data_IF_475498705688
#
_entry.id   IF_475498705688
#
_cell.length_a   1.000
_cell.length_b   1.000
_cell.length_c   1.000
_cell.angle_alpha   90.00
_cell.angle_beta   90.00
_cell.angle_gamma   90.00
#
_symmetry.space_group_name_H-M   'P 1'
#
loop_
_entity.id
_entity.type
_entity.pdbx_description
1 polymer ?
#
# COMPACT_ATOMS: atom_id res chain seq x y z
N UNK A 1 -11.74 5.11 1.74
CA UNK A 1 -11.10 4.67 0.61
C UNK A 1 -12.41 4.93 -0.52
N UNK A 2 -11.64 5.77 -1.86
CA UNK A 2 -13.05 5.85 -2.73
C UNK A 2 -12.77 4.69 -3.83
N UNK A 3 -13.39 4.43 -4.61
CA UNK A 3 -13.40 3.37 -5.53
C UNK A 3 -13.52 4.49 -6.70
N UNK A 4 -12.62 4.31 -7.62
CA UNK A 4 -12.96 4.81 -9.17
C UNK A 4 -12.25 4.14 -10.25
N UNK A 5 -13.00 3.59 -11.72
CA UNK A 5 -12.58 3.09 -12.76
C UNK A 5 -11.92 3.97 -13.46
N UNK A 6 -10.85 3.89 -14.17
CA UNK A 6 -9.63 4.71 -15.23
C UNK A 6 -9.80 3.72 -16.61
N UNK A 7 -10.49 4.34 -17.64
CA UNK A 7 -11.12 3.65 -18.65
C UNK A 7 -9.21 3.37 -19.57
N UNK A 8 -9.10 2.24 -19.84
CA UNK A 8 -8.17 1.58 -20.03
C UNK A 8 -7.23 0.60 -19.18
N UNK A 9 -7.32 1.05 -17.65
CA UNK A 9 -6.71 0.60 -16.51
C UNK A 9 -7.54 -0.21 -15.53
N UNK A 10 -8.70 0.09 -15.86
CA UNK A 10 -9.64 -1.22 -14.72
C UNK A 10 -9.68 -0.28 -13.48
N UNK A 11 -10.39 -0.64 -12.29
CA UNK A 11 -10.64 -0.12 -11.37
C UNK A 11 -9.56 -0.37 -10.19
N UNK A 12 -9.65 1.09 -9.72
CA UNK A 12 -8.63 1.49 -8.07
C UNK A 12 -9.33 1.67 -7.24
N UNK A 13 -8.31 1.77 -6.19
CA UNK A 13 -8.86 2.78 -4.77
C UNK A 13 -8.21 3.64 -4.64
N UNK A 14 -8.62 4.82 -4.22
CA UNK A 14 -8.03 6.10 -4.42
C UNK A 14 -7.93 6.01 -2.49
N UNK A 15 -6.72 6.43 -2.23
CA UNK A 15 -5.87 7.11 -0.86
C UNK A 15 -5.98 8.24 -0.78
N UNK A 16 -6.61 9.23 0.00
CA UNK A 16 -6.22 10.09 0.59
C UNK A 16 -5.05 10.87 0.96
N UNK A 17 -4.19 11.58 0.13
CA UNK A 17 -3.06 12.08 0.88
C UNK A 17 -3.28 12.90 2.22
N UNK A 18 -2.51 13.22 3.10
CA UNK A 18 -1.86 14.30 4.17
C UNK A 18 -2.72 15.03 4.26
N UNK A 19 -1.74 16.13 3.61
CA UNK A 19 -2.47 17.57 3.22
C UNK A 19 -2.34 17.54 1.54
N UNK A 20 -3.73 17.84 0.60
CA UNK A 20 -4.19 18.21 -0.04
C UNK A 20 -4.09 19.65 -0.60
N UNK A 21 -4.46 20.53 1.01
CA UNK A 21 -5.37 22.22 0.78
C UNK A 21 -4.42 22.91 0.67
N UNK A 22 -2.64 22.60 0.97
CA UNK A 22 -1.67 23.51 0.82
C UNK A 22 -1.31 23.48 -0.53
N UNK A 23 -1.65 22.92 -1.51
CA UNK A 23 -1.71 22.88 -2.94
C UNK A 23 -2.46 23.73 -3.51
N UNK A 24 -3.57 24.17 -3.23
CA UNK A 24 -4.31 24.99 -3.75
C UNK A 24 -3.77 26.22 -4.30
N UNK A 25 -2.56 27.09 -3.50
CA UNK A 25 -2.28 28.26 -3.83
C UNK A 25 -1.18 27.83 -4.87
N UNK A 26 -0.56 27.26 -5.40
CA UNK A 26 0.32 26.14 -6.19
C UNK A 26 -0.39 26.10 -7.09
N UNK A 27 -1.38 25.62 -7.51
CA UNK A 27 -2.60 24.99 -8.60
C UNK A 27 -3.25 26.29 -8.95
N UNK A 28 -3.32 27.79 -8.31
CA UNK A 28 -4.33 28.66 -8.35
C UNK A 28 -5.86 28.39 -8.23
N UNK A 29 -5.99 27.63 -7.25
CA UNK A 29 -7.26 27.25 -6.69
C UNK A 29 -7.62 27.24 -5.53
N UNK A 30 -7.12 28.76 -5.15
CA UNK A 30 -7.60 29.25 -3.93
C UNK A 30 -8.89 29.17 -3.75
N UNK A 31 -10.04 29.18 -4.72
CA UNK A 31 -11.51 29.61 -4.68
C UNK A 31 -12.08 28.74 -4.35
N UNK A 32 -11.55 27.03 -4.85
CA UNK A 32 -12.05 25.89 -5.13
C UNK A 32 -12.94 25.34 -3.28
N UNK A 33 -14.08 24.93 -3.55
CA UNK A 33 -14.82 24.53 -2.65
C UNK A 33 -14.17 23.28 -2.09
N UNK A 34 -13.66 21.95 -2.56
CA UNK A 34 -13.35 20.45 -2.81
C UNK A 34 -12.05 20.47 -3.72
N UNK A 35 -10.67 20.16 -3.24
CA UNK A 35 -9.67 19.97 -3.58
C UNK A 35 -9.12 18.41 -3.22
N UNK A 36 -9.06 17.54 -3.83
CA UNK A 36 -9.03 15.92 -3.19
C UNK A 36 -7.25 15.64 -4.34
N UNK A 37 -6.46 15.09 -3.72
CA UNK A 37 -5.37 14.52 -3.97
C UNK A 37 -5.14 13.20 -3.43
N UNK A 38 -4.87 12.10 -3.97
CA UNK A 38 -4.55 10.51 -3.48
C UNK A 38 -3.67 10.18 -4.28
N UNK A 39 -3.24 8.95 -3.58
CA UNK A 39 -2.43 7.66 -4.51
C UNK A 39 -4.18 6.71 -4.85
N UNK A 40 -3.62 6.34 -6.12
CA UNK A 40 -4.39 5.07 -6.69
C UNK A 40 -3.48 4.00 -6.46
N UNK A 41 -4.25 2.79 -6.07
CA UNK A 41 -3.98 1.70 -5.51
C UNK A 41 -5.08 0.37 -6.67
N UNK A 42 -4.46 -0.70 -6.56
CA UNK A 42 -5.31 -1.78 -6.67
C UNK A 42 -6.12 -2.16 -5.32
N UNK A 43 -7.14 -2.71 -5.93
CA UNK A 43 -8.53 -3.22 -5.28
C UNK A 43 -8.10 -4.04 -3.99
N UNK A 44 -8.34 -4.02 -2.61
CA UNK A 44 -7.74 -4.79 -1.81
C UNK A 44 -6.37 -4.36 -0.89
N UNK A 45 -5.35 -3.79 -1.60
CA UNK A 45 -4.35 -3.04 -0.82
C UNK A 45 -4.86 -2.23 0.28
N UNK A 46 -5.50 -1.29 0.62
CA UNK A 46 -5.75 -0.50 1.84
C UNK A 46 -5.94 -1.75 2.94
N UNK A 47 -6.79 -2.14 2.16
CA UNK A 47 -7.57 -3.47 3.37
C UNK A 47 -6.14 -4.46 4.09
N UNK A 48 -5.54 -4.78 3.03
CA UNK A 48 -3.98 -5.63 3.57
C UNK A 48 -3.16 -4.71 4.18
N UNK A 49 -2.80 -3.95 3.74
CA UNK A 49 -1.85 -2.64 4.35
C UNK A 49 -2.51 -2.62 5.97
N UNK A 50 -3.79 -2.21 6.34
CA UNK A 50 -4.01 -1.81 7.12
C UNK A 50 -3.88 -3.45 8.32
N UNK A 51 -3.80 -4.38 8.08
CA UNK A 51 -3.29 -5.15 8.25
C UNK A 51 -2.19 -4.94 9.42
N UNK A 52 -1.66 -4.97 8.78
CA UNK A 52 0.26 -4.56 9.10
C UNK A 52 0.41 -3.09 10.06
N UNK A 53 -0.41 -2.18 9.70
CA UNK A 53 -0.60 -0.82 10.79
C UNK A 53 -1.55 -1.67 12.17
N UNK A 54 -2.55 -2.19 12.62
CA UNK A 54 -3.39 -2.77 13.20
C UNK A 54 -2.24 -3.67 14.14
N UNK A 55 -1.33 -4.44 13.30
CA UNK A 55 -0.04 -5.16 14.10
C UNK A 55 0.64 -4.42 14.83
N UNK A 56 1.12 -3.33 14.52
CA UNK A 56 2.03 -2.71 15.08
C UNK A 56 3.55 -2.90 14.20
N UNK A 57 3.64 -3.47 12.95
CA UNK A 57 4.68 -3.88 11.55
C UNK A 57 5.15 -2.38 11.41
N UNK A 58 4.52 -1.06 11.34
CA UNK A 58 4.52 -0.39 10.89
C UNK A 58 5.45 0.98 11.43
N UNK A 59 5.60 0.48 12.80
CA UNK A 59 5.95 1.13 13.61
C UNK A 59 7.90 1.80 13.74
N UNK A 60 8.22 2.74 13.62
CA UNK A 60 9.37 2.83 13.80
C UNK A 60 10.27 3.41 15.15
N UNK A 61 9.49 3.82 16.21
CA UNK A 61 9.61 4.64 17.32
C UNK A 61 10.76 3.82 18.63
N UNK A 62 10.54 2.27 18.05
CA UNK A 62 11.44 1.42 19.05
C UNK A 62 12.26 0.64 17.96
N UNK A 63 12.80 -0.12 18.40
CA UNK A 63 14.07 -1.36 17.93
C UNK A 63 13.94 -3.07 18.85
N UNK A 64 13.94 -3.64 17.99
CA UNK A 64 13.93 -4.75 18.17
C UNK A 64 15.27 -5.27 18.00
N UNK A 65 15.76 -6.20 19.01
CA UNK A 65 17.01 -6.91 19.18
C UNK A 65 17.69 -8.63 19.30
N UNK A 66 18.41 -8.99 18.61
CA UNK A 66 18.73 -10.11 17.84
C UNK A 66 17.21 -10.50 16.65
N UNK A 67 17.22 -9.73 16.18
CA UNK A 67 16.38 -9.98 14.80
C UNK A 67 17.08 -11.13 14.33
N UNK A 68 18.21 -11.15 13.97
CA UNK A 68 19.03 -12.35 13.06
C UNK A 68 18.49 -14.02 13.68
N UNK A 69 18.27 -14.07 14.96
CA UNK A 69 17.37 -15.23 15.51
C UNK A 69 16.45 -15.44 15.01
N UNK A 70 15.05 -14.05 14.63
CA UNK A 70 14.26 -14.45 14.13
C UNK A 70 13.67 -14.80 12.99
N UNK A 71 13.08 -15.70 12.37
CA UNK A 71 12.79 -16.06 11.10
C UNK A 71 11.03 -14.83 11.08
N UNK A 72 10.90 -14.65 9.72
CA UNK A 72 10.15 -13.17 9.63
C UNK A 72 8.51 -14.26 9.93
N UNK A 73 8.15 -15.32 10.27
CA UNK A 73 7.07 -16.41 10.89
C UNK A 73 7.12 -15.66 12.31
N UNK A 74 8.54 -15.87 13.09
CA UNK A 74 8.51 -15.55 14.33
C UNK A 74 8.25 -13.78 15.07
N UNK A 75 8.92 -12.71 13.70
CA UNK A 75 8.91 -11.70 14.17
C UNK A 75 7.34 -11.51 13.61
N UNK A 76 6.59 -12.23 12.77
CA UNK A 76 5.02 -11.80 12.73
C UNK A 76 4.47 -11.93 14.08
N UNK A 77 5.20 -13.21 14.67
CA UNK A 77 4.22 -13.50 15.57
C UNK A 77 4.93 -13.05 17.27
N UNK A 78 5.81 -12.30 17.26
CA UNK A 78 5.82 -10.59 18.34
C UNK A 78 4.43 -10.18 18.69
N UNK A 79 3.77 -9.91 17.30
CA UNK A 79 2.34 -8.69 17.46
C UNK A 79 1.20 -9.83 18.18
N UNK A 80 1.36 -11.21 18.23
CA UNK A 80 -0.11 -12.08 18.08
C UNK A 80 0.50 -12.06 19.83
N UNK A 81 -0.86 -12.66 20.51
CA UNK A 81 -1.21 -13.04 21.71
C UNK A 81 -0.64 -14.56 21.63
N UNK A 82 0.19 -14.99 22.52
CA UNK A 82 0.71 -16.29 22.39
C UNK A 82 -0.21 -17.68 23.06
N UNK A 83 -0.06 -18.32 21.93
CA UNK A 83 -1.06 -19.43 21.67
C UNK A 83 -0.27 -20.90 20.96
N UNK A 84 0.09 -21.44 21.32
CA UNK A 84 0.76 -22.70 21.13
C UNK A 84 0.55 -23.04 20.32
N UNK A 85 -1.25 -23.54 20.48
CA UNK A 85 -1.81 -24.51 19.79
C UNK A 85 -2.01 -23.82 18.29
N UNK A 86 -2.34 -22.92 18.03
CA UNK A 86 -2.53 -22.52 16.84
C UNK A 86 -1.14 -22.18 15.80
N UNK A 87 -1.24 -22.37 14.74
CA UNK A 87 -0.53 -21.93 13.50
C UNK A 87 -0.57 -19.93 13.54
N UNK A 88 0.75 -19.45 13.15
CA UNK A 88 0.78 -17.48 13.30
C UNK A 88 -0.43 -17.35 12.43
N UNK A 89 -0.22 -18.07 11.56
CA UNK A 89 -1.70 -17.48 10.50
C UNK A 89 -2.64 -17.66 11.33
N UNK A 90 -3.55 -18.48 11.85
CA UNK A 90 -4.71 -18.58 12.54
C UNK A 90 -5.04 -17.44 13.75
N UNK A 91 -3.73 -17.61 13.95
CA UNK A 91 -3.85 -16.31 15.36
C UNK A 91 -3.46 -14.82 14.98
N UNK A 92 -3.42 -14.80 13.54
CA UNK A 92 -3.91 -13.40 12.85
C UNK A 92 -4.52 -13.27 12.49
N UNK A 93 -5.03 -14.36 11.37
CA UNK A 93 -6.40 -14.29 11.52
C UNK A 93 -7.73 -13.72 12.57
N UNK A 94 -7.18 -14.51 13.33
CA UNK A 94 -8.68 -14.40 14.72
C UNK A 94 -8.78 -12.78 15.14
N UNK A 95 -6.94 -12.58 15.43
CA UNK A 95 -6.82 -11.65 16.24
C UNK A 95 -7.09 -10.27 14.97
N UNK A 96 -7.27 -10.11 14.04
CA UNK A 96 -7.63 -8.89 13.15
C UNK A 96 -8.88 -9.39 12.96
N UNK A 97 -9.51 -10.57 12.86
CA UNK A 97 -10.84 -10.47 12.79
C UNK A 97 -11.12 -10.56 11.08
N UNK A 98 -10.22 -11.31 10.56
CA UNK A 98 -10.34 -11.34 8.93
C UNK A 98 -11.77 -12.84 8.58
N UNK A 99 -12.70 -12.53 7.46
CA UNK A 99 -13.44 -12.79 7.22
C UNK A 99 -13.10 -14.07 6.43
N UNK A 100 -13.59 -15.27 6.61
CA UNK A 100 -13.17 -16.49 5.85
C UNK A 100 -13.37 -16.37 4.35
N UNK A 101 -14.24 -15.56 3.46
CA UNK A 101 -13.83 -15.51 2.02
C UNK A 101 -13.67 -14.24 1.57
N UNK A 102 -12.54 -13.46 2.26
CA UNK A 102 -11.92 -12.16 2.32
C UNK A 102 -10.08 -13.16 1.63
N UNK A 103 -9.97 -12.39 0.52
CA UNK A 103 -8.66 -12.44 -0.01
C UNK A 103 -7.39 -11.89 0.76
N UNK A 104 -7.71 -11.23 1.68
CA UNK A 104 -6.44 -10.47 2.66
C UNK A 104 -5.43 -11.63 3.05
N UNK A 105 -6.02 -13.05 3.41
CA UNK A 105 -5.33 -13.89 3.63
C UNK A 105 -4.40 -14.19 3.15
N UNK A 106 -4.39 -14.39 1.84
CA UNK A 106 -4.26 -14.61 0.39
C UNK A 106 -3.00 -13.73 -0.03
N UNK A 107 -3.68 -12.44 0.67
CA UNK A 107 -1.95 -11.17 0.42
C UNK A 107 -1.59 -11.24 1.40
N UNK A 108 -1.64 -11.75 2.70
CA UNK A 108 -0.38 -11.17 3.65
C UNK A 108 0.58 -12.87 3.31
N UNK A 109 -0.51 -14.17 3.09
CA UNK A 109 0.49 -15.22 2.54
C UNK A 109 1.61 -14.32 1.19
N UNK A 110 1.24 -13.64 0.17
CA UNK A 110 1.99 -13.82 -0.74
C UNK A 110 3.05 -12.69 -0.37
N UNK A 111 2.81 -11.24 0.44
CA UNK A 111 3.85 -10.97 1.20
C UNK A 111 4.98 -11.52 1.73
N UNK A 112 4.78 -12.59 2.30
CA UNK A 112 5.94 -13.53 2.98
C UNK A 112 5.98 -13.37 4.31
N UNK A 113 5.15 -12.83 4.93
CA UNK A 113 5.46 -12.57 6.49
C UNK A 113 5.73 -13.47 7.29
N UNK A 114 5.15 -14.23 6.75
CA UNK A 114 5.10 -16.12 7.00
C UNK A 114 6.07 -17.41 6.67
N UNK A 115 6.94 -16.40 6.50
CA UNK A 115 8.15 -17.27 5.93
C UNK A 115 9.16 -17.54 6.63
N UNK A 116 9.89 -18.90 6.43
CA UNK A 116 10.85 -19.44 7.54
C UNK A 116 12.14 -18.53 7.52
N UNK A 117 12.43 -17.31 6.27
CA UNK A 117 13.65 -17.14 6.55
C UNK A 117 13.92 -16.15 7.45
N UNK A 118 15.20 -15.83 7.55
CA UNK A 118 15.76 -15.15 8.79
C UNK A 118 16.29 -13.82 8.50
N UNK A 119 16.11 -12.35 9.30
CA UNK A 119 16.81 -11.48 8.92
C UNK A 119 18.22 -11.76 8.69
N UNK A 120 18.57 -10.61 8.16
CA UNK A 120 20.27 -10.49 7.87
C UNK A 120 21.36 -9.62 8.91
N UNK A 121 20.47 -9.05 9.66
CA UNK A 121 20.74 -7.97 10.99
C UNK A 121 20.21 -8.05 12.66
N UNK A 122 21.08 -7.16 13.10
CA UNK A 122 20.62 -8.16 14.62
C UNK A 122 20.05 -7.11 15.23
N UNK A 123 19.53 -5.68 14.42
CA UNK A 123 18.29 -4.91 15.12
C UNK A 123 17.96 -4.23 14.68
N UNK A 124 16.67 -4.21 14.27
CA UNK A 124 15.98 -3.15 13.35
C UNK A 124 14.59 -2.83 14.36
N UNK A 125 13.89 -1.68 13.31
CA UNK A 125 12.89 -1.43 13.99
C UNK A 125 11.73 -2.33 13.68
N UNK A 126 10.37 -2.04 13.62
CA UNK A 126 9.45 -3.46 13.00
C UNK A 126 9.17 -2.90 11.51
N UNK A 127 9.00 -1.58 11.70
CA UNK A 127 9.09 -0.74 9.95
C UNK A 127 9.94 -1.41 9.48
N UNK A 128 11.29 -1.38 9.94
CA UNK A 128 12.25 -2.16 8.96
C UNK A 128 12.56 -3.55 8.68
N UNK A 129 12.21 -4.16 9.34
CA UNK A 129 11.76 -5.32 9.15
C UNK A 129 10.93 -5.81 8.26
N UNK A 130 9.48 -5.22 8.18
CA UNK A 130 8.48 -5.61 7.65
C UNK A 130 9.19 -5.05 6.14
N UNK A 131 9.44 -3.98 6.05
CA UNK A 131 10.24 -3.37 4.69
C UNK A 131 11.13 -4.48 3.91
N UNK A 132 12.10 -5.26 4.80
CA UNK A 132 13.10 -6.43 4.48
C UNK A 132 12.27 -7.28 4.02
N UNK A 133 11.19 -7.65 4.20
CA UNK A 133 10.46 -8.83 3.97
C UNK A 133 9.52 -8.26 2.74
N UNK A 134 8.92 -7.31 2.48
CA UNK A 134 8.56 -6.85 1.26
C UNK A 134 8.99 -6.60 0.23
N UNK A 135 10.31 -6.11 0.37
CA UNK A 135 11.25 -5.62 -0.52
C UNK A 135 11.68 -7.08 -1.41
N UNK A 136 11.28 -8.37 -0.81
CA UNK A 136 12.07 -9.72 -1.39
C UNK A 136 10.58 -9.74 -2.48
N UNK A 137 9.64 -9.38 -2.49
CA UNK A 137 8.28 -9.72 -3.76
C UNK A 137 8.03 -8.34 -4.37
N UNK A 138 8.00 -7.12 -4.00
CA UNK A 138 7.80 -6.00 -4.24
C UNK A 138 9.32 -5.49 -5.15
N UNK A 139 10.64 -5.93 -5.39
CA UNK A 139 11.34 -5.32 -6.32
C UNK A 139 10.51 -6.23 -7.58
N UNK A 140 11.15 -5.20 -8.54
CA UNK A 140 11.20 -5.54 -9.62
C UNK A 140 12.10 -6.31 -10.56
N UNK A 141 11.48 -7.29 -10.84
CA UNK A 141 12.42 -8.59 -12.03
C UNK A 141 13.10 -7.90 -13.02
N UNK A 142 13.79 -8.37 -13.61
CA UNK A 142 14.67 -7.52 -14.88
C UNK A 142 13.47 -7.72 -16.00
N UNK A 143 12.68 -8.54 -16.18
CA UNK A 143 11.48 -8.43 -17.40
C UNK A 143 9.65 -7.91 -16.78
N UNK A 144 10.32 -7.31 -15.45
CA UNK A 144 8.52 -6.60 -14.96
C UNK A 144 8.62 -5.52 -15.34
N UNK A 145 7.77 -5.10 -15.60
CA UNK A 145 7.23 -3.26 -15.70
C UNK A 145 6.58 -2.94 -15.02
N UNK A 146 6.55 -2.03 -14.66
CA UNK A 146 5.81 -1.19 -13.87
C UNK A 146 4.96 0.11 -14.34
N UNK A 147 3.85 0.51 -14.14
CA UNK A 147 2.42 1.00 -14.59
C UNK A 147 2.52 2.45 -13.88
N UNK A 148 2.35 3.23 -14.40
CA UNK A 148 1.98 5.28 -13.59
C UNK A 148 0.66 4.98 -14.39
N UNK A 149 -0.34 5.73 -13.60
CA UNK A 149 -1.75 5.87 -13.78
C UNK A 149 -2.37 7.06 -13.17
N UNK A 150 -2.08 8.19 -13.67
CA UNK A 150 -3.02 9.38 -13.40
C UNK A 150 -4.27 9.48 -13.89
N UNK A 151 -5.21 10.39 -13.31
CA UNK A 151 -6.54 10.61 -12.99
C UNK A 151 -6.62 11.84 -12.51
N UNK A 152 -7.72 12.65 -13.42
CA UNK A 152 -7.85 13.70 -12.49
C UNK A 152 -9.27 14.26 -13.34
N UNK A 153 -9.82 14.69 -12.69
CA UNK A 153 -11.48 15.11 -12.34
C UNK A 153 -11.76 16.54 -11.80
N UNK A 154 -12.21 17.21 -12.90
CA UNK A 154 -12.76 18.48 -12.61
C UNK A 154 -14.24 18.83 -12.92
N UNK A 155 -14.96 19.36 -11.62
CA UNK A 155 -16.07 19.62 -11.70
C UNK A 155 -16.24 21.74 -11.60
N UNK A 156 -17.14 21.90 -12.22
CA UNK A 156 -17.76 23.62 -12.39
C UNK A 156 -18.90 23.60 -12.18
N UNK A 157 -19.63 25.16 -12.11
CA UNK A 157 -20.55 25.51 -12.71
C UNK A 157 -20.69 26.63 -13.01
N UNK A 158 -21.21 26.98 -14.27
CA UNK A 158 -21.48 27.87 -14.87
C UNK A 158 -23.30 28.22 -15.40
N UNK A 159 -23.47 29.26 -14.44
CA UNK A 159 -25.09 29.76 -15.59
C UNK A 159 -25.98 29.10 -14.78
N UNK A 160 -25.81 28.26 -13.55
CA UNK A 160 -26.88 27.21 -12.77
C UNK A 160 -26.91 25.58 -13.98
N UNK A 161 -25.48 25.49 -14.38
CA UNK A 161 -25.50 23.97 -15.04
C UNK A 161 -24.37 23.54 -14.38
N UNK A 162 -24.11 22.48 -14.23
CA UNK A 162 -23.11 21.52 -13.41
C UNK A 162 -22.28 21.23 -14.71
N UNK A 163 -20.93 21.23 -14.99
CA UNK A 163 -20.08 20.84 -15.91
C UNK A 163 -18.96 19.18 -15.49
N UNK A 164 -18.59 18.99 -15.93
CA UNK A 164 -17.44 17.95 -15.84
C UNK A 164 -16.33 17.91 -16.79
N UNK A 165 -14.90 17.41 -16.07
CA UNK A 165 -14.35 16.83 -17.09
C UNK A 165 -13.33 15.81 -16.69
N UNK A 166 -13.09 14.58 -16.90
CA UNK A 166 -12.24 13.43 -16.74
C UNK A 166 -11.36 13.56 -17.38
N UNK A 167 -9.96 13.13 -16.84
CA UNK A 167 -8.70 12.83 -17.67
C UNK A 167 -7.81 12.04 -17.32
N UNK A 168 -7.58 10.84 -18.05
CA UNK A 168 -6.59 9.77 -17.60
C UNK A 168 -5.25 9.50 -17.95
N UNK A 169 -4.35 9.51 -17.66
CA UNK A 169 -2.68 8.92 -18.61
C UNK A 169 -2.50 7.92 -17.54
N UNK A 170 -2.05 6.97 -18.53
CA UNK A 170 -1.18 5.49 -18.43
C UNK A 170 0.36 5.64 -18.88
N UNK A 171 1.31 5.21 -17.93
CA UNK A 171 2.31 4.69 -18.96
C UNK A 171 3.26 3.68 -18.04
N UNK A 172 3.62 2.52 -19.08
CA UNK A 172 4.25 1.59 -19.06
C UNK A 172 5.56 1.57 -18.88
N UNK A 173 6.54 0.71 -18.18
CA UNK A 173 7.93 0.92 -18.35
C UNK A 173 7.89 -0.44 -19.01
N UNK A 174 9.60 0.03 -19.92
CA UNK A 174 9.74 -1.21 -20.85
C UNK A 174 10.39 -2.44 -20.04
N UNK A 175 11.01 -2.20 -18.86
CA UNK A 175 11.53 -2.88 -17.84
C UNK A 175 11.93 -2.96 -16.41
N UNK A 176 12.41 -3.34 -15.65
CA UNK A 176 12.97 -2.99 -14.19
C UNK A 176 14.00 -1.67 -14.33
N UNK A 177 14.71 -1.77 -15.45
CA UNK A 177 16.09 -0.55 -15.70
C UNK A 177 15.32 0.93 -16.24
N UNK A 178 14.45 0.69 -17.14
CA UNK A 178 13.59 1.80 -18.03
C UNK A 178 11.99 1.56 -17.64
N UNK A 179 11.96 2.20 -16.06
CA UNK A 179 10.46 2.12 -15.65
C UNK A 179 10.19 3.46 -16.24
N UNK A 180 8.68 3.13 -15.99
CA UNK A 180 7.41 4.33 -16.11
C UNK A 180 8.27 5.74 -15.39
N UNK A 181 8.06 5.35 -14.03
CA UNK A 181 8.95 6.22 -12.99
C UNK A 181 10.09 7.02 -13.47
N UNK A 182 10.63 6.67 -13.84
CA UNK A 182 11.97 7.09 -14.18
C UNK A 182 11.94 8.22 -15.48
N UNK A 183 10.66 7.87 -16.12
CA UNK A 183 10.09 8.62 -17.66
C UNK A 183 9.16 9.68 -17.32
N UNK A 184 8.84 9.77 -16.02
CA UNK A 184 7.45 10.44 -15.82
C UNK A 184 7.58 11.74 -14.40
N UNK A 185 9.44 11.86 -14.06
CA UNK A 185 9.60 12.34 -13.10
C UNK A 185 10.58 13.75 -13.32
#
# INVERSE_FOLDING_TARGET
TEFMRVEGYGKFEGLANRDSLKYRKAYGLEEVDTLYRGTLRRPGFARAWDCFVKLGMTDDSYVIRNTDALSFRDFTNLFLAYNPSDSVELKLKHYLNIPQDSDIMDKLIWSGIFKPDQFPFKSATPAQCLEHILRQVWSLQPTDKDLIVMFHKVGWENNGSSYMIESSMGVEGEDAQHTAMASTV
#
